data_IF_996426563162
#
_entry.id   IF_996426563162
#
_cell.length_a   1.000
_cell.length_b   1.000
_cell.length_c   1.000
_cell.angle_alpha   90.00
_cell.angle_beta   90.00
_cell.angle_gamma   90.00
#
_symmetry.space_group_name_H-M   'P 1'
#
loop_
_entity.id
_entity.type
_entity.pdbx_description
1 polymer ?
#
# COMPACT_ATOMS: atom_id res chain seq x y z
N UNK A 1 -17.20 1.72 -4.43
CA UNK A 1 -15.46 1.31 -5.07
C UNK A 1 -15.42 1.54 -6.35
N UNK A 2 -14.62 2.08 -6.89
CA UNK A 2 -14.61 2.36 -8.45
C UNK A 2 -13.09 3.05 -8.97
N UNK A 3 -12.46 2.94 -9.79
CA UNK A 3 -11.38 3.40 -10.16
C UNK A 3 -12.06 5.32 -10.68
N UNK A 4 -10.64 6.29 -10.02
CA UNK A 4 -11.02 7.61 -10.62
C UNK A 4 -10.57 7.69 -11.74
N UNK A 5 -11.44 8.85 -12.08
CA UNK A 5 -10.96 9.39 -13.25
C UNK A 5 -10.98 10.89 -13.29
N UNK A 6 -10.55 11.59 -14.04
CA UNK A 6 -9.74 12.75 -14.59
C UNK A 6 -10.73 13.55 -13.34
N UNK A 7 -11.51 13.80 -13.37
CA UNK A 7 -12.93 14.68 -12.49
C UNK A 7 -12.64 14.29 -10.85
N UNK A 8 -12.15 13.23 -10.81
CA UNK A 8 -11.75 12.85 -9.26
C UNK A 8 -10.54 13.85 -8.30
N UNK A 9 -9.79 14.11 -9.13
CA UNK A 9 -8.29 14.63 -9.40
C UNK A 9 -8.30 16.15 -7.96
N UNK A 10 -8.96 16.61 -8.26
CA UNK A 10 -9.12 17.62 -7.33
C UNK A 10 -9.47 16.77 -5.23
N UNK A 11 -10.40 16.67 -5.54
CA UNK A 11 -11.00 15.54 -4.27
C UNK A 11 -9.69 14.42 -3.68
N UNK A 12 -8.56 14.02 -4.64
CA UNK A 12 -8.24 12.82 -4.23
C UNK A 12 -6.83 13.69 -3.80
N UNK A 13 -6.47 14.72 -4.23
CA UNK A 13 -4.93 16.03 -4.12
C UNK A 13 -5.13 16.12 -2.90
N UNK A 14 -6.57 16.73 -2.31
CA UNK A 14 -6.84 17.20 -1.27
C UNK A 14 -7.38 16.07 -0.05
N UNK A 15 -7.63 15.14 -0.51
CA UNK A 15 -6.95 13.96 0.77
C UNK A 15 -5.40 13.19 0.91
N UNK A 16 -5.19 13.37 0.04
CA UNK A 16 -3.15 12.95 -0.29
C UNK A 16 -2.66 14.65 0.93
N UNK A 17 -3.04 15.61 0.65
CA UNK A 17 -2.48 16.38 1.48
C UNK A 17 -2.63 16.82 2.89
N UNK A 18 -3.94 16.16 3.09
CA UNK A 18 -3.93 15.91 4.85
C UNK A 18 -3.04 14.52 5.49
N UNK A 19 -2.15 13.98 4.24
CA UNK A 19 -1.30 12.65 4.89
C UNK A 19 -0.37 12.80 4.28
N UNK A 20 0.49 14.26 4.06
CA UNK A 20 1.89 14.54 3.49
C UNK A 20 3.15 14.28 4.18
N UNK A 21 2.59 14.16 5.63
CA UNK A 21 3.53 13.65 6.39
C UNK A 21 4.26 12.56 6.21
N UNK A 22 3.53 11.33 5.84
CA UNK A 22 3.70 9.78 5.57
C UNK A 22 4.20 9.66 3.88
N UNK A 23 3.25 10.87 3.70
CA UNK A 23 3.36 10.43 1.58
C UNK A 23 3.99 11.16 0.88
N UNK A 24 5.01 12.09 1.07
CA UNK A 24 5.75 13.49 0.77
C UNK A 24 6.23 13.30 -0.34
N UNK A 25 5.90 11.81 -1.16
CA UNK A 25 6.34 12.10 -2.63
C UNK A 25 4.91 11.81 -3.53
N UNK A 26 3.95 11.93 -2.74
CA UNK A 26 2.67 11.86 -3.69
C UNK A 26 2.44 13.29 -4.46
N UNK A 27 3.03 13.44 -5.31
CA UNK A 27 2.22 14.96 -6.03
C UNK A 27 1.42 14.31 -7.35
N UNK A 28 1.03 15.99 -7.70
CA UNK A 28 0.14 15.50 -8.83
C UNK A 28 0.33 14.89 -9.77
N UNK A 29 1.50 15.14 -10.45
CA UNK A 29 2.18 14.01 -11.31
C UNK A 29 1.97 12.25 -11.18
N UNK A 30 2.49 12.07 -10.24
CA UNK A 30 1.76 11.14 -9.48
C UNK A 30 0.70 10.38 -9.78
N UNK A 31 -0.22 11.55 -8.96
CA UNK A 31 -1.87 11.22 -9.04
C UNK A 31 -2.47 11.11 -10.54
N UNK A 32 -2.19 12.12 -10.88
CA UNK A 32 -2.57 11.60 -12.69
C UNK A 32 -2.42 10.35 -13.49
N UNK A 33 -0.68 10.12 -13.00
CA UNK A 33 -0.21 8.69 -13.69
C UNK A 33 -1.48 7.60 -13.40
N UNK A 34 -1.82 7.89 -11.96
CA UNK A 34 -2.53 6.58 -10.95
C UNK A 34 -4.00 6.36 -11.65
N UNK A 35 -4.08 7.47 -11.82
CA UNK A 35 -5.76 7.54 -12.50
C UNK A 35 -5.92 6.99 -13.69
N UNK A 36 -4.69 7.50 -14.49
CA UNK A 36 -5.14 7.52 -15.95
C UNK A 36 -4.40 5.76 -16.19
N UNK A 37 -3.77 5.10 -15.67
CA UNK A 37 -3.53 3.59 -15.43
C UNK A 37 -4.28 2.71 -14.66
N UNK A 38 -5.84 3.52 -14.18
CA UNK A 38 -6.52 2.82 -13.20
C UNK A 38 -5.38 1.88 -12.25
N UNK A 39 -5.03 2.69 -11.48
CA UNK A 39 -4.68 2.23 -10.26
C UNK A 39 -4.64 2.66 -9.08
N UNK A 40 -5.82 3.57 -9.05
CA UNK A 40 -6.28 4.93 -7.98
C UNK A 40 -7.89 4.15 -7.61
N UNK A 41 -7.96 3.90 -7.02
CA UNK A 41 -9.37 3.50 -6.18
C UNK A 41 -9.93 4.48 -5.31
N UNK A 42 -11.24 4.69 -5.57
CA UNK A 42 -12.00 5.80 -4.35
C UNK A 42 -13.10 4.78 -3.78
N UNK A 43 -13.29 4.71 -1.93
CA UNK A 43 -13.95 4.37 -1.93
C UNK A 43 -14.79 5.46 -0.92
N UNK A 44 -16.00 6.02 -1.16
CA UNK A 44 -16.02 7.30 -0.51
C UNK A 44 -15.16 8.12 -0.70
N UNK A 45 -14.71 8.54 1.12
CA UNK A 45 -13.57 9.24 1.07
C UNK A 45 -12.60 8.85 1.13
N UNK A 46 -11.94 7.41 0.94
CA UNK A 46 -10.80 6.58 0.96
C UNK A 46 -10.03 6.24 -0.30
N UNK A 47 -8.85 6.89 -0.25
CA UNK A 47 -8.11 6.64 -1.85
C UNK A 47 -7.14 4.98 -1.18
N UNK A 48 -7.30 4.33 -2.43
CA UNK A 48 -6.45 3.28 -2.28
C UNK A 48 -5.73 3.40 -3.74
N UNK A 49 -4.23 3.12 -3.73
CA UNK A 49 -3.19 2.65 -5.04
C UNK A 49 -2.78 1.48 -5.26
N UNK A 50 -2.42 1.03 -6.07
CA UNK A 50 -1.90 -0.12 -6.11
C UNK A 50 -1.74 -0.74 -7.33
N UNK A 51 -0.57 -1.93 -7.57
CA UNK A 51 -0.28 -2.43 -8.85
C UNK A 51 -0.53 -3.78 -8.93
N UNK A 52 -0.87 -4.52 -10.16
CA UNK A 52 -0.49 -5.59 -9.64
C UNK A 52 0.46 -6.19 -10.73
N UNK A 53 1.26 -6.80 -10.24
CA UNK A 53 3.06 -7.79 -10.67
C UNK A 53 2.76 -8.87 -11.45
N UNK A 54 3.40 -8.64 -12.76
CA UNK A 54 3.52 -9.36 -14.03
C UNK A 54 4.85 -10.05 -13.93
N UNK A 55 5.75 -10.02 -12.93
CA UNK A 55 6.71 -10.67 -13.35
C UNK A 55 6.91 -11.17 -11.57
N UNK A 56 8.02 -12.17 -10.87
CA UNK A 56 8.12 -12.19 -9.90
C UNK A 56 9.06 -10.71 -9.39
N UNK A 57 9.02 -10.29 -7.61
CA UNK A 57 9.97 -9.68 -7.42
C UNK A 57 10.09 -9.54 -6.09
N UNK A 58 11.21 -9.14 -5.83
CA UNK A 58 11.78 -9.27 -4.07
C UNK A 58 11.12 -8.22 -3.45
N UNK A 59 10.31 -7.88 -2.48
CA UNK A 59 10.58 -7.21 -1.71
C UNK A 59 11.49 -6.56 -0.79
N UNK A 60 11.72 -7.65 -0.11
CA UNK A 60 12.90 -7.59 0.69
C UNK A 60 14.70 -7.17 0.43
N UNK A 61 14.27 -5.80 -0.29
CA UNK A 61 15.48 -5.20 -0.58
C UNK A 61 16.32 -4.96 0.85
N UNK A 62 16.83 -5.83 1.53
CA UNK A 62 17.25 -6.04 2.64
C UNK A 62 18.77 -5.19 2.24
N UNK A 63 19.37 -4.17 3.01
CA UNK A 63 20.74 -3.53 3.14
C UNK A 63 20.87 -3.91 4.36
N UNK A 64 20.13 -4.25 5.50
CA UNK A 64 20.36 -4.00 6.77
C UNK A 64 20.54 -5.55 7.50
N UNK A 65 21.49 -6.25 6.59
CA UNK A 65 21.22 -7.35 7.12
C UNK A 65 20.58 -8.44 7.16
N UNK A 66 21.16 -9.52 7.49
CA UNK A 66 20.56 -10.91 7.39
C UNK A 66 19.13 -10.90 7.06
N UNK A 67 18.54 -11.32 6.51
CA UNK A 67 17.38 -11.71 6.17
C UNK A 67 17.31 -13.17 5.90
N UNK A 68 16.72 -13.74 6.82
CA UNK A 68 16.15 -15.49 6.95
C UNK A 68 15.74 -16.20 5.94
N UNK A 69 14.25 -15.07 5.01
CA UNK A 69 13.89 -15.65 4.04
C UNK A 69 13.71 -14.51 2.84
N UNK A 70 13.94 -14.93 1.67
CA UNK A 70 13.25 -13.77 0.61
C UNK A 70 12.07 -14.06 0.40
N UNK A 71 10.89 -13.20 0.04
CA UNK A 71 10.07 -12.39 0.24
C UNK A 71 9.94 -12.28 -1.50
N UNK A 72 9.12 -13.12 -2.19
CA UNK A 72 9.07 -12.41 -3.56
C UNK A 72 7.59 -13.00 -4.07
N UNK A 73 7.14 -11.63 -4.40
CA UNK A 73 6.10 -11.55 -5.04
C UNK A 73 5.61 -11.96 -6.40
N UNK A 74 4.85 -13.10 -6.72
CA UNK A 74 3.84 -13.56 -7.81
C UNK A 74 3.49 -12.96 -8.85
N UNK A 75 3.55 -13.01 -9.98
CA UNK A 75 2.37 -12.53 -10.76
C UNK A 75 1.38 -12.72 -10.64
N UNK A 76 0.27 -11.61 -10.61
CA UNK A 76 -0.77 -11.50 -10.25
C UNK A 76 -0.65 -11.13 -8.80
N UNK A 77 0.16 -11.04 -7.85
CA UNK A 77 0.34 -10.31 -6.40
C UNK A 77 -0.16 -8.84 -6.58
N UNK A 78 -0.79 -8.34 -5.48
CA UNK A 78 -1.36 -7.10 -5.70
C UNK A 78 0.26 -6.38 -4.39
N UNK A 79 0.10 -5.35 -5.17
CA UNK A 79 1.03 -4.24 -3.83
C UNK A 79 0.22 -3.01 -3.67
N UNK A 80 -0.23 -2.74 -2.64
CA UNK A 80 -0.92 -1.57 -2.13
C UNK A 80 0.11 -0.63 -1.56
N UNK A 81 0.09 0.65 -2.50
CA UNK A 81 1.45 1.19 -2.27
C UNK A 81 0.55 2.40 -0.81
N UNK A 82 -0.48 2.89 -1.14
CA UNK A 82 -1.27 4.27 -0.54
C UNK A 82 -2.67 3.49 0.01
N UNK A 83 -2.85 3.96 1.24
CA UNK A 83 -4.31 4.14 1.60
C UNK A 83 -4.50 5.54 2.29
N UNK A 84 -5.25 5.98 2.11
CA UNK A 84 -5.10 7.39 3.07
C UNK A 84 -7.16 7.71 2.42
N UNK A 85 -7.39 8.26 4.06
CA UNK A 85 -8.67 8.99 3.82
C UNK A 85 -9.13 10.33 5.01
N UNK A 86 -10.22 10.22 4.45
CA UNK A 86 -10.43 11.97 4.67
C UNK A 86 -11.11 12.29 6.41
N UNK A 87 -11.41 11.12 6.75
CA UNK A 87 -11.62 11.21 8.17
C UNK A 87 -11.96 9.60 8.77
N UNK A 88 -11.13 9.79 10.31
CA UNK A 88 -10.93 8.94 10.70
C UNK A 88 -12.53 8.56 12.27
N UNK A 89 -13.46 7.62 10.79
CA UNK A 89 -14.50 7.26 11.44
C UNK A 89 -14.64 5.62 11.02
N UNK A 90 -13.63 5.03 11.14
CA UNK A 90 -13.62 3.57 10.39
C UNK A 90 -13.88 2.99 9.36
N UNK A 91 -14.11 3.98 8.20
CA UNK A 91 -14.13 3.80 6.83
C UNK A 91 -12.86 3.65 5.86
N UNK A 92 -11.58 3.53 6.55
CA UNK A 92 -10.15 3.14 5.82
C UNK A 92 -10.71 1.66 6.01
N UNK A 93 -10.82 1.33 7.18
CA UNK A 93 -10.91 -0.61 7.65
C UNK A 93 -11.87 -0.65 6.74
N UNK A 94 -13.15 -0.32 6.40
CA UNK A 94 -14.10 -0.93 5.85
C UNK A 94 -13.92 -0.92 4.37
N UNK A 95 -12.82 -0.10 3.70
CA UNK A 95 -12.40 0.12 2.20
C UNK A 95 -11.29 -1.45 2.25
N UNK A 96 -10.60 -1.26 3.32
CA UNK A 96 -9.44 -1.99 2.86
C UNK A 96 -10.17 -3.20 2.51
N UNK A 97 -11.04 -3.82 3.92
CA UNK A 97 -11.52 -5.43 3.50
C UNK A 97 -12.06 -5.07 2.05
N UNK A 98 -13.07 -4.49 1.87
CA UNK A 98 -13.67 -3.89 0.36
C UNK A 98 -12.96 -4.42 -0.47
N UNK A 99 -11.54 -3.64 -0.34
CA UNK A 99 -10.65 -3.67 -1.53
C UNK A 99 -10.01 -5.93 -1.38
N UNK A 100 -9.74 -5.89 -0.36
CA UNK A 100 -9.25 -7.38 -0.42
C UNK A 100 -9.84 -8.06 -1.03
N UNK A 101 -11.51 -8.25 -1.02
CA UNK A 101 -12.60 -8.71 -1.35
C UNK A 101 -12.19 -8.87 -2.85
N UNK A 102 -12.87 -7.40 -3.52
CA UNK A 102 -12.62 -6.71 -4.35
C UNK A 102 -11.39 -7.56 -5.34
N UNK A 103 -10.50 -7.75 -4.98
CA UNK A 103 -8.73 -7.90 -5.77
C UNK A 103 -8.56 -9.06 -5.97
N UNK A 104 -9.37 -9.94 -5.16
CA UNK A 104 -9.49 -11.11 -4.50
C UNK A 104 -7.46 -11.74 -4.61
N UNK A 105 -6.74 -11.51 -4.14
CA UNK A 105 -5.21 -11.52 -4.63
C UNK A 105 -4.50 -11.43 -3.48
N UNK A 106 -3.93 -12.22 -3.32
CA UNK A 106 -2.59 -11.70 -2.41
C UNK A 106 -1.93 -10.36 -1.90
N UNK A 107 -1.88 -9.48 -1.19
CA UNK A 107 -1.97 -8.68 -1.20
C UNK A 107 -0.69 -8.18 -0.42
N UNK A 108 0.50 -7.45 -0.82
CA UNK A 108 1.58 -7.01 -0.30
C UNK A 108 1.64 -5.60 0.18
N UNK A 109 2.19 -4.92 1.39
CA UNK A 109 2.55 -3.78 1.17
C UNK A 109 3.85 -3.29 1.88
N UNK A 110 4.29 -2.19 2.03
CA UNK A 110 5.42 -2.27 2.86
C UNK A 110 5.17 -0.55 3.17
N UNK A 111 5.33 -0.56 4.61
CA UNK A 111 5.36 0.31 5.81
C UNK A 111 6.63 1.20 6.44
N UNK A 112 6.85 2.28 6.97
CA UNK A 112 7.61 2.37 7.61
C UNK A 112 7.58 1.54 8.86
N UNK A 113 8.81 1.41 9.55
CA UNK A 113 8.66 0.50 10.57
C UNK A 113 8.39 1.39 11.53
N UNK A 114 8.47 3.00 11.86
CA UNK A 114 8.26 3.58 12.61
C UNK A 114 6.80 4.17 12.62
N UNK A 115 6.07 4.25 11.83
CA UNK A 115 5.05 4.39 11.32
C UNK A 115 3.74 3.27 12.46
N UNK A 116 4.03 3.51 13.51
CA UNK A 116 3.07 2.77 14.90
C UNK A 116 1.50 2.64 14.30
N UNK A 117 1.01 3.35 13.77
CA UNK A 117 -0.20 3.86 13.51
C UNK A 117 -0.41 2.98 12.35
N UNK A 118 -0.02 3.09 11.35
CA UNK A 118 -0.28 2.48 10.43
C UNK A 118 -0.17 1.17 10.52
N UNK A 119 0.91 0.94 11.04
CA UNK A 119 1.15 -0.87 11.58
C UNK A 119 0.05 -1.83 12.15
N UNK A 120 -0.28 -1.17 13.46
CA UNK A 120 -1.52 -1.40 14.28
C UNK A 120 -2.95 -1.37 12.95
N UNK A 121 -3.52 -0.54 12.42
CA UNK A 121 -4.06 -0.26 11.52
C UNK A 121 -4.18 -1.84 10.25
N UNK A 122 -3.15 -2.21 9.93
CA UNK A 122 -3.28 -3.14 9.11
C UNK A 122 -3.17 -4.60 9.95
N UNK A 123 -2.63 -5.04 10.99
CA UNK A 123 -2.66 -5.81 11.56
C UNK A 123 -3.95 -6.03 12.86
N UNK A 124 -4.96 -4.96 12.72
CA UNK A 124 -6.20 -5.12 12.62
C UNK A 124 -6.84 -5.26 11.78
N UNK A 125 -6.71 -5.51 10.03
CA UNK A 125 -7.36 -5.43 9.18
C UNK A 125 -6.69 -7.02 8.82
N UNK A 126 -6.14 -8.00 9.57
CA UNK A 126 -6.09 -9.14 9.00
C UNK A 126 -4.59 -9.18 8.42
N UNK A 127 -3.52 -8.49 8.23
CA UNK A 127 -2.37 -8.30 7.66
C UNK A 127 -1.31 -9.04 9.05
N UNK A 128 -0.41 -9.53 8.05
CA UNK A 128 0.34 -9.79 8.88
C UNK A 128 1.70 -9.75 8.75
N UNK A 129 2.77 -9.48 9.50
CA UNK A 129 3.85 -8.43 9.42
C UNK A 129 4.85 -10.42 8.74
N UNK A 130 5.56 -9.95 7.50
CA UNK A 130 6.16 -11.35 7.20
C UNK A 130 7.97 -10.93 7.14
N UNK A 131 8.28 -9.93 7.01
CA UNK A 131 9.53 -9.65 6.95
C UNK A 131 10.06 -8.09 7.09
N UNK A 132 11.17 -7.18 6.81
CA UNK A 132 11.59 -6.39 6.49
C UNK A 132 12.42 -6.19 5.40
N UNK A 133 12.42 -4.49 5.18
CA UNK A 133 12.82 -3.78 3.76
C UNK A 133 14.13 -2.61 3.98
N UNK A 134 14.28 -1.95 3.42
CA UNK A 134 14.31 -0.79 3.48
C UNK A 134 14.44 0.25 2.65
N UNK A 135 14.20 1.68 2.69
CA UNK A 135 14.14 2.30 1.47
C UNK A 135 15.42 3.53 1.95
N UNK A 136 16.06 3.60 0.71
CA UNK A 136 17.08 4.51 0.81
C UNK A 136 16.21 5.94 0.06
N UNK A 137 16.33 6.92 1.25
CA UNK A 137 15.98 8.10 1.03
C UNK A 137 17.14 9.06 -0.33
N UNK A 138 16.42 9.19 -1.01
CA UNK A 138 17.75 10.50 -2.14
C UNK A 138 18.92 10.05 -2.63
N UNK A 139 18.90 8.91 -2.14
CA UNK A 139 20.22 7.95 -2.97
C UNK A 139 21.50 8.25 -1.54
N UNK A 140 20.62 8.27 -0.50
CA UNK A 140 22.00 8.46 0.41
C UNK A 140 21.82 7.57 1.37
N UNK A 141 23.29 7.56 2.20
CA UNK A 141 23.72 6.67 2.72
C UNK A 141 22.44 6.14 4.50
N UNK A 142 21.37 6.62 4.65
CA UNK A 142 20.63 6.01 5.51
C UNK A 142 19.17 5.32 4.79
N UNK A 143 19.63 4.32 4.94
CA UNK A 143 18.28 3.65 4.67
C UNK A 143 16.99 3.60 5.53
N UNK A 144 16.14 3.96 4.92
CA UNK A 144 14.90 4.13 6.39
C UNK A 144 14.36 2.40 6.54
N UNK A 145 14.16 2.21 7.39
CA UNK A 145 14.07 0.95 7.25
C UNK A 145 12.16 0.65 7.61
N UNK A 146 11.96 -0.50 7.06
CA UNK A 146 10.17 -0.80 6.75
C UNK A 146 9.89 -2.07 6.88
N UNK A 147 8.76 -1.99 7.22
CA UNK A 147 7.80 -3.66 7.54
C UNK A 147 7.13 -3.79 6.39
N UNK A 148 7.15 -4.99 6.14
CA UNK A 148 6.62 -6.00 4.68
C UNK A 148 5.21 -6.97 5.73
N UNK A 149 3.83 -6.47 5.22
CA UNK A 149 2.66 -6.97 5.67
C UNK A 149 2.34 -7.89 4.41
N UNK A 150 1.20 -8.68 4.46
CA UNK A 150 0.88 -9.48 3.31
C UNK A 150 -0.86 -9.87 4.01
N UNK A 151 -1.87 -9.59 3.66
CA UNK A 151 -3.02 -10.19 3.73
C UNK A 151 -3.22 -11.52 2.40
N UNK A 152 -3.30 -12.84 2.85
CA UNK A 152 -3.24 -13.72 2.49
C UNK A 152 -5.25 -13.66 1.88
N UNK A 153 -5.46 -13.75 0.05
CA UNK A 153 -6.72 -14.59 0.26
C UNK A 153 -6.87 -15.96 -0.13
N UNK A 154 -5.51 -16.09 -0.26
CA UNK A 154 -5.58 -17.99 -0.57
C UNK A 154 -6.22 -18.58 0.82
N UNK A 155 -7.57 -18.48 0.67
CA UNK A 155 -8.19 -19.53 2.19
C UNK A 155 -7.97 -21.14 1.39
N UNK A 156 -7.50 -22.04 1.87
CA UNK A 156 -7.28 -23.59 1.49
C UNK A 156 -9.15 -23.42 1.86
N UNK A 157 -9.53 -24.13 0.57
CA UNK A 157 -10.81 -24.75 0.35
C UNK A 157 -10.67 -26.35 1.01
N UNK A 158 -11.34 -26.18 2.58
CA UNK A 158 -11.59 -27.34 2.85
C UNK A 158 -12.58 -28.10 2.59
#
# INVERSE_FOLDING_TARGET
MYHAVESDFDRVYEIFKLHKEWFPHVRTDYIRRMIASKNLILDNDVIITYNYYKKNYRLDKSSMGEMSQKIIMQPNDCILHQIAAKNRNGSASEALQRFFKWTNRRVFLSVRSDNVIAKSFYERNDMRLIGQTSWTKNGVKNALPGDIYLYDNVKEVL
#
